data_IF_978921253796
#
_entry.id   IF_978921253796
#
_cell.length_a   1.000
_cell.length_b   1.000
_cell.length_c   1.000
_cell.angle_alpha   90.00
_cell.angle_beta   90.00
_cell.angle_gamma   90.00
#
_symmetry.space_group_name_H-M   'P 1'
#
loop_
_entity.id
_entity.type
_entity.pdbx_description
1 polymer ?
#
# COMPACT_ATOMS: atom_id res chain seq x y z
N UNK A 1 -15.64 -4.13 6.62
CA UNK A 1 -14.41 -3.41 6.75
C UNK A 1 -14.15 -3.87 5.33
N UNK A 2 -12.98 -3.43 4.77
CA UNK A 2 -12.41 -3.31 3.32
C UNK A 2 -11.50 -4.63 3.56
N UNK A 3 -11.46 -5.38 4.66
CA UNK A 3 -10.72 -6.65 4.76
C UNK A 3 -9.07 -6.92 4.72
N UNK A 4 -8.31 -5.49 4.98
CA UNK A 4 -7.56 -4.71 4.80
C UNK A 4 -6.80 -5.41 6.72
N UNK A 5 -5.37 -6.34 6.32
CA UNK A 5 -5.34 -7.24 7.73
C UNK A 5 -4.12 -6.05 8.23
N UNK A 6 -4.10 -5.66 9.51
CA UNK A 6 -3.45 -4.54 10.10
C UNK A 6 -2.48 -5.62 11.05
N UNK A 7 -0.98 -5.16 11.09
CA UNK A 7 -0.07 -5.35 12.25
C UNK A 7 -0.08 -4.43 12.93
N UNK A 8 0.09 -5.09 14.57
CA UNK A 8 0.56 -4.19 15.81
C UNK A 8 2.11 -4.72 16.22
N UNK A 9 2.62 -3.42 16.57
CA UNK A 9 4.21 -4.22 17.54
C UNK A 9 4.39 -3.09 18.43
N UNK A 10 6.07 -2.65 18.55
CA UNK A 10 6.15 -1.76 19.66
C UNK A 10 6.24 -0.44 18.89
N UNK A 11 6.36 -0.05 17.82
CA UNK A 11 6.16 0.94 16.93
C UNK A 11 4.83 1.47 17.10
N UNK A 12 3.68 0.23 17.11
CA UNK A 12 2.46 0.83 16.34
C UNK A 12 1.25 -0.05 15.71
N UNK A 13 0.59 0.45 15.27
CA UNK A 13 -0.38 0.17 14.24
C UNK A 13 -0.26 0.18 13.00
N UNK A 14 -0.02 -0.90 11.88
CA UNK A 14 0.13 -0.40 10.44
C UNK A 14 -0.40 -0.92 9.55
N UNK A 15 -1.52 -0.69 8.13
CA UNK A 15 -1.72 -2.02 7.20
C UNK A 15 -0.78 -3.16 7.02
N UNK A 16 -1.24 -4.31 6.72
CA UNK A 16 -0.10 -5.08 6.41
C UNK A 16 -0.09 -5.04 4.37
N UNK A 17 0.73 -4.77 4.12
CA UNK A 17 1.14 -4.49 2.93
C UNK A 17 2.36 -4.97 2.37
N UNK A 18 2.88 -4.88 0.97
CA UNK A 18 3.94 -5.80 -0.25
C UNK A 18 5.16 -4.51 -0.04
N UNK A 19 5.76 -3.83 0.73
CA UNK A 19 7.13 -3.10 0.43
C UNK A 19 7.52 -3.36 -0.83
N UNK A 20 7.38 -3.32 -1.97
CA UNK A 20 7.63 -3.46 -2.72
C UNK A 20 6.94 -2.48 -4.47
N UNK A 21 5.20 -3.18 -4.06
CA UNK A 21 4.18 -2.75 -4.84
C UNK A 21 2.70 -1.67 -3.76
N UNK A 22 3.23 -1.71 -2.67
CA UNK A 22 2.37 -1.21 -2.19
C UNK A 22 1.05 -1.47 -1.77
N UNK A 23 0.78 -2.61 -2.22
CA UNK A 23 -0.43 -3.98 -2.19
C UNK A 23 -0.60 -4.45 -1.25
N UNK A 24 -2.03 -4.59 -0.58
CA UNK A 24 -2.28 -4.85 0.68
C UNK A 24 -2.55 -6.77 0.50
N UNK A 25 -3.12 -7.59 1.30
CA UNK A 25 -3.39 -8.40 1.33
C UNK A 25 -4.87 -8.88 0.53
N UNK A 26 -5.36 -7.31 0.10
CA UNK A 26 -6.93 -7.60 -0.77
C UNK A 26 -6.40 -7.17 -2.47
N UNK A 27 -6.70 -8.34 -2.60
CA UNK A 27 -6.42 -7.80 -4.35
C UNK A 27 -6.90 -6.90 -5.23
N UNK A 28 -5.89 -5.83 -6.19
CA UNK A 28 -5.59 -4.71 -6.34
C UNK A 28 -6.08 -3.33 -5.38
N UNK A 29 -5.79 -3.58 -4.17
CA UNK A 29 -6.56 -2.52 -3.14
C UNK A 29 -4.74 -1.89 -2.34
N UNK A 30 -4.41 -1.12 -2.77
CA UNK A 30 -3.34 -0.07 -2.58
C UNK A 30 -2.91 0.68 -1.49
N UNK A 31 -1.72 0.90 -0.50
CA UNK A 31 -2.28 2.21 0.40
C UNK A 31 -0.74 3.02 0.04
N UNK A 32 -0.97 4.76 0.22
CA UNK A 32 0.06 5.74 -0.19
C UNK A 32 -0.17 6.53 0.76
N UNK A 33 0.96 7.40 0.89
CA UNK A 33 1.31 8.51 1.94
C UNK A 33 1.65 7.69 3.43
N UNK A 34 1.00 8.56 4.38
CA UNK A 34 1.35 8.32 5.85
C UNK A 34 0.65 6.81 6.40
N UNK A 35 -0.57 6.52 5.91
CA UNK A 35 -1.22 5.31 6.05
C UNK A 35 -0.22 4.20 6.21
N UNK A 36 0.59 4.09 5.79
CA UNK A 36 1.61 2.84 5.45
C UNK A 36 2.24 2.87 6.21
N UNK A 37 2.74 3.94 7.19
CA UNK A 37 3.71 4.09 8.36
C UNK A 37 2.30 3.55 9.57
N UNK A 38 1.45 3.23 9.19
CA UNK A 38 0.52 3.39 10.77
C UNK A 38 0.86 4.21 11.82
N UNK A 39 0.99 3.64 13.30
CA UNK A 39 0.82 4.71 14.53
C UNK A 39 2.61 5.05 14.55
N UNK A 40 3.55 4.15 13.63
CA UNK A 40 5.04 5.00 13.68
C UNK A 40 4.99 6.11 12.48
N UNK A 41 4.41 7.27 13.34
CA UNK A 41 4.55 8.47 12.71
C UNK A 41 5.95 9.35 11.84
N UNK A 42 6.84 8.93 12.11
CA UNK A 42 8.34 9.25 12.00
C UNK A 42 8.48 8.59 10.67
N UNK A 43 8.16 7.59 10.16
CA UNK A 43 8.96 6.99 9.24
C UNK A 43 8.24 7.70 7.80
N UNK A 44 7.11 8.08 7.27
CA UNK A 44 6.66 8.43 6.12
C UNK A 44 6.43 9.90 6.21
N UNK A 45 6.66 11.16 5.64
CA UNK A 45 6.61 12.05 4.72
C UNK A 45 6.63 12.41 4.38
N UNK A 46 6.28 14.03 3.33
CA UNK A 46 5.67 14.51 1.75
C UNK A 46 6.92 13.86 1.47
N UNK A 47 7.80 14.18 1.68
CA UNK A 47 9.39 13.59 0.67
C UNK A 47 9.42 12.84 0.07
N UNK A 48 9.18 11.51 1.19
CA UNK A 48 9.35 9.96 0.64
C UNK A 48 7.98 9.65 0.12
N UNK A 49 7.16 10.24 1.07
CA UNK A 49 5.46 9.27 0.64
C UNK A 49 4.86 9.49 -0.86
N UNK A 50 5.40 10.77 -0.99
CA UNK A 50 4.81 10.97 -2.79
C UNK A 50 5.12 10.03 -3.75
N UNK A 51 5.94 9.35 -4.01
CA UNK A 51 6.81 8.59 -4.62
C UNK A 51 6.02 7.19 -4.52
N UNK A 52 5.31 6.86 -3.54
CA UNK A 52 4.53 5.60 -3.32
C UNK A 52 3.47 5.50 -4.77
N UNK A 53 3.15 6.95 -5.05
CA UNK A 53 1.84 6.24 -6.59
C UNK A 53 2.87 5.96 -7.45
N UNK A 54 3.80 6.43 -7.80
CA UNK A 54 4.97 5.68 -9.23
C UNK A 54 4.92 4.20 -8.67
N UNK A 55 5.13 3.96 -7.99
CA UNK A 55 5.23 2.19 -7.63
C UNK A 55 3.95 1.46 -7.94
N UNK A 56 3.03 2.18 -7.34
CA UNK A 56 1.83 1.60 -7.33
C UNK A 56 1.20 1.36 -8.75
N UNK A 57 1.21 2.73 -9.61
CA UNK A 57 1.17 2.67 -10.85
C UNK A 57 2.23 1.38 -11.95
N UNK A 58 3.19 0.90 -11.49
CA UNK A 58 3.77 0.18 -12.15
C UNK A 58 3.55 -0.69 -11.54
N UNK A 59 2.98 -1.50 -10.19
CA UNK A 59 2.62 -2.89 -10.10
C UNK A 59 1.16 -3.06 -10.86
N UNK A 60 0.02 -2.04 -11.21
CA UNK A 60 -0.86 -1.94 -11.78
C UNK A 60 -0.84 -2.62 -13.45
N UNK A 61 0.37 -1.83 -13.72
CA UNK A 61 0.69 -2.09 -14.93
C UNK A 61 1.23 -3.32 -15.21
N UNK A 62 2.12 -3.44 -14.39
CA UNK A 62 2.91 -5.03 -14.44
C UNK A 62 1.81 -5.93 -14.42
N UNK A 63 0.99 -6.37 -13.47
CA UNK A 63 -0.48 -6.83 -13.95
C UNK A 63 -1.20 -7.19 -15.09
N UNK A 64 -1.17 -8.29 -15.88
CA UNK A 64 -1.51 -8.35 -17.15
C UNK A 64 -3.48 -8.27 -16.72
N UNK A 65 -3.66 -7.33 -17.43
CA UNK A 65 -4.76 -6.96 -17.30
C UNK A 65 -6.13 -7.94 -17.89
N UNK A 66 -7.22 -8.34 -16.85
CA UNK A 66 -8.06 -9.80 -17.29
C UNK A 66 -8.94 -8.26 -18.45
N UNK A 67 -9.32 -8.84 -19.76
CA UNK A 67 -10.15 -7.80 -20.66
C UNK A 67 -10.92 -7.75 -19.94
N UNK A 68 -11.33 -6.04 -19.88
CA UNK A 68 -12.77 -5.77 -19.58
C UNK A 68 -13.84 -7.12 -20.82
N UNK A 69 -14.50 -7.74 -19.96
CA UNK A 69 -15.62 -8.16 -20.30
C UNK A 69 -16.03 -7.60 -21.16
N UNK A 70 -16.10 -8.08 -23.10
CA UNK A 70 -17.38 -7.07 -23.99
C UNK A 70 -18.00 -7.57 -23.80
#
# INVERSE_FOLDING_TARGET
SIGIDINTNEYGTAPVYNKETYETNVENCFIAGVIAAGNDANTIFIENGKYHGGIITQSILSKKQTPLES
#
